data_IF_009209794920
#
_entry.id   IF_009209794920
#
_cell.length_a   1.000
_cell.length_b   1.000
_cell.length_c   1.000
_cell.angle_alpha   90.00
_cell.angle_beta   90.00
_cell.angle_gamma   90.00
#
_symmetry.space_group_name_H-M   'P 1'
#
loop_
_entity.id
_entity.type
_entity.pdbx_description
1 polymer ?
#
# COMPACT_ATOMS: atom_id res chain seq x y z
N UNK A 1 -7.55 24.99 -5.11
CA UNK A 1 -6.98 24.09 -5.69
C UNK A 1 -8.10 22.59 -5.06
N UNK A 2 -7.00 21.28 -6.28
CA UNK A 2 -7.51 20.34 -5.70
C UNK A 2 -7.31 20.04 -4.78
N UNK A 3 -8.05 19.34 -3.60
CA UNK A 3 -7.58 17.98 -2.65
C UNK A 3 -6.99 16.80 -3.12
N UNK A 4 -5.63 16.38 -2.25
CA UNK A 4 -5.04 15.09 -2.47
C UNK A 4 -5.86 14.02 -2.97
N UNK A 5 -6.71 14.18 -1.84
CA UNK A 5 -7.73 12.43 -1.93
C UNK A 5 -8.51 12.73 -3.68
N UNK A 6 -9.39 13.84 -3.65
CA UNK A 6 -9.48 14.08 -5.30
C UNK A 6 -9.27 14.16 -6.28
N UNK A 7 -7.87 14.01 -6.20
CA UNK A 7 -6.39 14.01 -6.99
C UNK A 7 -6.17 12.63 -7.61
N UNK A 8 -6.02 12.20 -6.31
CA UNK A 8 -6.35 10.30 -6.16
C UNK A 8 -7.41 9.76 -6.67
N UNK A 9 -8.33 10.02 -6.08
CA UNK A 9 -9.58 9.38 -7.13
C UNK A 9 -9.72 9.75 -8.34
N UNK A 10 -9.75 11.07 -9.05
CA UNK A 10 -9.51 11.57 -10.58
C UNK A 10 -8.43 10.43 -11.18
N UNK A 11 -7.52 10.19 -10.26
CA UNK A 11 -6.21 9.14 -11.39
C UNK A 11 -6.61 8.27 -11.67
N UNK A 12 -7.45 7.35 -10.70
CA UNK A 12 -7.92 6.20 -10.72
C UNK A 12 -8.83 6.29 -11.63
N UNK A 13 -9.92 7.10 -11.96
CA UNK A 13 -10.90 7.10 -12.40
C UNK A 13 -10.63 7.04 -14.19
N UNK A 14 -9.47 8.13 -14.10
CA UNK A 14 -8.84 7.99 -15.21
C UNK A 14 -8.21 6.77 -16.02
N UNK A 15 -7.54 5.90 -15.15
CA UNK A 15 -7.18 4.36 -15.20
C UNK A 15 -8.40 3.31 -15.59
N UNK A 16 -9.79 3.69 -15.47
CA UNK A 16 -10.60 3.11 -15.72
C UNK A 16 -11.39 2.44 -13.93
N UNK A 17 -10.49 2.92 -13.08
CA UNK A 17 -10.80 2.01 -11.74
C UNK A 17 -11.94 3.10 -10.92
N UNK A 18 -13.27 2.67 -10.71
CA UNK A 18 -14.12 3.58 -10.05
C UNK A 18 -14.56 2.47 -8.75
N UNK A 19 -14.23 1.09 -8.46
CA UNK A 19 -14.63 0.68 -7.06
C UNK A 19 -13.45 0.94 -6.06
N UNK A 20 -13.78 2.35 -5.42
CA UNK A 20 -12.67 2.81 -4.13
C UNK A 20 -13.54 2.62 -3.11
N UNK A 21 -12.84 2.58 -2.06
CA UNK A 21 -13.52 2.13 -0.69
C UNK A 21 -12.13 3.13 -0.28
N UNK A 22 -12.79 4.14 0.68
CA UNK A 22 -11.37 5.13 1.60
C UNK A 22 -12.02 4.62 3.24
N UNK A 23 -10.78 4.44 3.56
CA UNK A 23 -11.14 4.28 5.00
C UNK A 23 -10.80 5.24 6.04
N UNK A 24 -11.56 5.58 6.62
CA UNK A 24 -11.94 6.81 7.61
C UNK A 24 -11.63 6.80 8.83
N UNK A 25 -11.39 7.82 9.05
CA UNK A 25 -11.36 7.58 11.10
C UNK A 25 -12.02 9.23 11.63
N UNK A 26 -10.63 10.16 12.20
CA UNK A 26 -10.64 11.31 12.17
C UNK A 26 -11.78 12.41 11.90
N UNK A 27 -12.47 12.82 11.69
CA UNK A 27 -13.40 13.89 11.04
C UNK A 27 -14.05 13.05 9.87
N UNK A 28 -14.51 11.88 10.27
CA UNK A 28 -15.13 11.07 8.72
C UNK A 28 -16.83 11.30 8.00
N UNK A 29 -16.74 12.41 8.67
CA UNK A 29 -18.11 13.23 7.90
C UNK A 29 -17.71 14.39 7.33
N UNK A 30 -16.06 15.03 7.03
CA UNK A 30 -15.81 15.62 6.48
C UNK A 30 -15.59 14.58 4.80
N UNK A 31 -15.44 13.65 4.94
CA UNK A 31 -15.02 12.31 3.41
C UNK A 31 -16.69 12.11 3.02
N UNK A 32 -17.52 12.46 3.75
CA UNK A 32 -19.02 11.70 3.25
C UNK A 32 -19.59 12.77 1.48
N UNK A 33 -18.97 13.90 1.53
CA UNK A 33 -19.34 14.49 0.23
C UNK A 33 -18.64 13.69 -0.76
N UNK A 34 -17.48 12.86 -0.42
CA UNK A 34 -16.96 11.82 -1.74
C UNK A 34 -18.02 10.95 -2.06
N UNK A 35 -18.38 10.48 -1.56
CA UNK A 35 -19.37 9.46 -2.05
C UNK A 35 -20.40 10.24 -2.84
N UNK A 36 -21.48 11.23 -3.18
CA UNK A 36 -21.92 11.83 -3.82
C UNK A 36 -21.29 12.20 -4.80
N UNK A 37 -19.94 13.30 -4.99
CA UNK A 37 -19.43 13.58 -5.86
C UNK A 37 -18.70 12.23 -6.73
N UNK A 38 -18.05 11.22 -6.36
CA UNK A 38 -17.21 10.58 -7.09
C UNK A 38 -18.01 9.01 -6.60
N UNK A 39 -18.97 8.50 -6.32
CA UNK A 39 -19.51 7.38 -6.08
C UNK A 39 -18.61 6.67 -5.18
N UNK A 40 -17.79 6.96 -4.18
CA UNK A 40 -17.05 5.61 -3.39
C UNK A 40 -17.67 5.27 -2.20
N UNK A 41 -16.88 4.24 -1.80
CA UNK A 41 -17.25 3.97 -0.54
C UNK A 41 -16.12 4.25 0.63
N UNK A 42 -17.11 4.62 1.35
CA UNK A 42 -16.23 4.75 2.79
C UNK A 42 -16.13 3.53 4.16
N UNK A 43 -15.22 3.30 4.70
CA UNK A 43 -15.19 2.42 5.56
C UNK A 43 -14.63 2.74 6.73
N UNK A 44 -15.32 3.01 8.02
CA UNK A 44 -15.14 3.42 9.19
C UNK A 44 -13.83 2.47 9.94
N UNK A 45 -12.75 3.36 10.48
CA UNK A 45 -12.04 2.32 11.11
C UNK A 45 -11.87 3.03 12.28
N UNK A 46 -12.60 1.93 13.57
CA UNK A 46 -12.84 2.53 14.95
C UNK A 46 -11.39 2.58 15.52
N UNK A 47 -10.51 2.21 15.21
CA UNK A 47 -9.43 2.43 15.98
C UNK A 47 -8.65 3.30 15.62
N UNK A 48 -8.86 4.49 14.83
CA UNK A 48 -7.49 5.06 14.23
C UNK A 48 -7.46 6.44 14.94
N UNK A 49 -7.21 6.46 16.87
CA UNK A 49 -6.94 6.73 17.57
C UNK A 49 -5.86 6.38 18.76
N UNK A 50 -5.80 5.10 18.12
CA UNK A 50 -5.23 4.10 19.20
C UNK A 50 -3.89 3.09 18.39
N UNK A 51 -4.13 2.72 17.15
CA UNK A 51 -3.90 2.12 16.40
C UNK A 51 -3.31 2.79 15.14
N UNK A 52 -2.37 2.09 14.56
CA UNK A 52 -1.51 2.84 12.92
C UNK A 52 -2.09 1.71 11.79
N UNK A 53 -1.34 2.00 10.67
CA UNK A 53 -1.94 1.82 9.74
C UNK A 53 -1.73 0.07 9.44
N UNK A 54 -1.27 -1.15 10.35
CA UNK A 54 -1.50 -2.12 10.54
C UNK A 54 -3.26 -2.70 10.49
N UNK A 55 -3.92 -1.85 11.37
CA UNK A 55 -5.24 -1.67 12.29
C UNK A 55 -6.39 -1.43 10.75
N UNK A 56 -5.82 -0.33 10.15
CA UNK A 56 -6.20 0.23 8.90
C UNK A 56 -6.66 -0.68 7.78
N UNK A 57 -5.62 -1.01 7.41
CA UNK A 57 -5.50 -2.63 6.51
C UNK A 57 -6.32 -3.78 6.96
N UNK A 58 -6.43 -4.20 8.48
CA UNK A 58 -7.08 -4.96 9.09
C UNK A 58 -8.63 -4.69 9.01
N UNK A 59 -8.84 -3.82 9.00
CA UNK A 59 -10.19 -3.49 8.77
C UNK A 59 -10.95 -3.64 7.43
N UNK A 60 -9.87 -2.87 6.31
CA UNK A 60 -10.35 -2.84 5.35
C UNK A 60 -9.95 -4.21 4.60
N UNK A 61 -9.67 -5.77 5.94
CA UNK A 61 -9.21 -7.24 4.85
C UNK A 61 -10.51 -7.63 3.97
N UNK A 62 -11.67 -7.03 4.06
CA UNK A 62 -12.40 -7.90 3.14
C UNK A 62 -13.32 -7.29 2.33
N UNK A 63 -12.25 -6.02 2.17
CA UNK A 63 -12.35 -5.25 0.59
C UNK A 63 -11.18 -5.54 -0.24
N UNK A 64 -10.22 -6.30 0.27
CA UNK A 64 -9.20 -6.80 -0.01
C UNK A 64 -9.03 -8.47 -0.64
N UNK A 65 -9.67 -9.09 0.09
CA UNK A 65 -9.32 -10.49 0.08
C UNK A 65 -9.76 -10.97 -1.17
N UNK A 66 -9.71 -11.56 -1.90
CA UNK A 66 -9.82 -12.32 -3.50
C UNK A 66 -10.16 -11.38 -4.79
N UNK A 67 -9.14 -10.36 -4.69
CA UNK A 67 -9.45 -8.91 -5.14
C UNK A 67 -7.75 -8.60 -5.59
N UNK A 68 -7.39 -7.62 -6.84
CA UNK A 68 -6.67 -6.78 -7.50
C UNK A 68 -7.18 -5.80 -6.46
N UNK A 69 -6.40 -5.11 -5.97
CA UNK A 69 -6.51 -3.78 -5.66
C UNK A 69 -5.31 -2.73 -5.59
N UNK A 70 -5.00 -1.64 -5.53
CA UNK A 70 -4.40 -0.43 -5.25
C UNK A 70 -4.36 -0.05 -3.89
N UNK A 71 -3.69 0.14 -3.39
CA UNK A 71 -3.63 0.47 -1.46
C UNK A 71 -2.65 1.86 -1.69
N UNK A 72 -3.16 2.64 -1.30
CA UNK A 72 -2.72 4.12 -1.49
C UNK A 72 -3.21 4.18 -0.04
N UNK A 73 -2.20 5.74 0.78
CA UNK A 73 -1.66 7.02 1.47
C UNK A 73 -2.46 8.10 0.66
N UNK A 74 -3.14 8.64 1.45
CA UNK A 74 -4.57 9.56 1.20
C UNK A 74 -3.54 11.08 1.19
N UNK A 75 -2.04 11.12 1.61
CA UNK A 75 -1.34 11.59 1.49
C UNK A 75 -0.10 12.09 0.33
N UNK A 76 -0.27 10.61 -0.23
CA UNK A 76 0.84 10.81 -1.49
C UNK A 76 0.29 11.58 -2.87
N UNK A 77 1.37 12.61 -2.50
CA UNK A 77 1.13 13.40 -4.32
C UNK A 77 1.67 12.67 -5.45
N UNK A 78 0.75 12.66 -6.59
CA UNK A 78 1.44 12.02 -7.90
C UNK A 78 1.25 12.94 -8.86
N UNK A 79 2.18 13.56 -9.27
CA UNK A 79 2.32 14.41 -10.54
C UNK A 79 1.51 13.45 -11.89
N UNK A 80 2.11 12.68 -12.33
CA UNK A 80 1.64 12.07 -13.85
C UNK A 80 0.70 10.78 -12.96
N UNK A 81 -0.34 10.48 -13.81
CA UNK A 81 -1.19 9.16 -13.14
C UNK A 81 -0.20 8.14 -13.58
N UNK A 82 0.04 7.08 -12.48
CA UNK A 82 0.90 5.66 -12.21
C UNK A 82 -0.37 4.85 -12.68
N UNK A 83 -1.37 4.99 -12.75
CA UNK A 83 -2.39 3.58 -12.73
C UNK A 83 -2.43 3.22 -13.69
N UNK A 84 -3.16 2.01 -13.83
CA UNK A 84 -3.32 1.05 -14.69
C UNK A 84 -4.70 0.29 -14.67
N UNK A 85 -5.67 0.12 -15.76
CA UNK A 85 -6.69 -0.62 -15.84
C UNK A 85 -6.22 -2.69 -15.36
N UNK A 86 -4.93 -2.52 -15.71
CA UNK A 86 -4.64 -3.94 -15.71
C UNK A 86 -2.83 -3.70 -15.13
N UNK A 87 -2.76 -5.05 -14.09
CA UNK A 87 -1.00 -4.85 -13.51
C UNK A 87 -0.43 -6.39 -13.56
N UNK A 88 0.81 -6.74 -13.82
CA UNK A 88 1.16 -7.75 -13.85
C UNK A 88 2.00 -8.79 -12.99
N UNK A 89 1.58 -7.69 -12.04
CA UNK A 89 1.57 -8.83 -10.66
C UNK A 89 1.60 -7.58 -9.24
N UNK A 90 1.65 -7.96 -8.18
CA UNK A 90 1.64 -7.18 -7.30
C UNK A 90 3.18 -6.19 -7.10
N UNK A 91 3.28 -4.75 -6.62
CA UNK A 91 4.35 -4.10 -6.63
C UNK A 91 4.05 -3.28 -5.60
N UNK A 92 5.46 -2.37 -5.02
CA UNK A 92 5.07 -1.09 -4.46
C UNK A 92 6.17 -0.13 -4.80
N UNK A 93 5.75 0.84 -4.94
CA UNK A 93 6.36 2.21 -5.39
C UNK A 93 7.45 2.77 -4.34
N UNK A 94 8.61 2.68 -4.97
CA UNK A 94 10.04 3.20 -4.35
C UNK A 94 10.33 4.35 -5.28
N UNK A 95 11.10 5.29 -4.97
CA UNK A 95 11.99 6.54 -4.79
C UNK A 95 13.28 6.45 -4.67
N UNK A 96 14.08 6.49 -5.58
CA UNK A 96 15.97 6.61 -5.18
C UNK A 96 16.30 7.75 -4.77
N UNK A 97 16.43 7.78 -3.52
CA UNK A 97 17.11 8.72 -2.36
C UNK A 97 18.96 9.25 -2.68
N UNK A 98 19.09 10.27 -3.03
CA UNK A 98 20.58 10.73 -2.80
C UNK A 98 21.26 10.52 -1.52
N UNK A 99 22.53 10.44 -1.39
CA UNK A 99 22.72 10.34 0.15
C UNK A 99 22.31 9.58 1.50
N UNK A 100 22.70 10.07 2.71
CA UNK A 100 22.12 9.20 3.46
C UNK A 100 20.30 9.65 3.74
N UNK A 101 19.65 8.19 4.08
CA UNK A 101 18.29 7.92 4.69
C UNK A 101 18.48 7.27 5.95
N UNK A 102 16.94 7.83 6.59
CA UNK A 102 17.17 7.15 7.79
C UNK A 102 15.67 6.23 7.45
N UNK A 103 14.68 6.14 5.91
CA UNK A 103 13.70 5.30 5.31
C UNK A 103 13.82 4.42 5.49
N UNK A 104 12.84 3.36 4.66
CA UNK A 104 12.58 2.08 4.57
C UNK A 104 13.20 1.82 3.35
N UNK A 105 14.43 1.01 3.48
CA UNK A 105 15.16 1.26 2.15
C UNK A 105 14.41 -0.35 1.51
N UNK A 106 14.72 -0.57 0.12
CA UNK A 106 14.49 -1.86 -0.39
C UNK A 106 15.57 -2.19 -1.55
N UNK A 107 15.95 -3.55 -1.06
CA UNK A 107 16.64 -4.18 -2.10
C UNK A 107 15.98 -5.45 -2.99
N UNK A 108 16.58 -5.20 -4.24
CA UNK A 108 15.53 -5.98 -5.30
C UNK A 108 16.63 -7.01 -5.67
N UNK A 109 16.43 -7.89 -6.32
CA UNK A 109 17.16 -8.85 -7.65
C UNK A 109 17.02 -8.46 -8.66
N UNK A 110 17.88 -9.07 -9.74
CA UNK A 110 17.27 -8.59 -11.64
C UNK A 110 16.49 -8.90 -12.20
N UNK A 111 15.36 -9.35 -11.20
CA UNK A 111 13.72 -9.99 -12.19
C UNK A 111 13.07 -8.64 -11.43
N UNK A 112 13.68 -7.68 -10.71
CA UNK A 112 12.61 -6.97 -9.82
C UNK A 112 12.03 -7.00 -8.76
N UNK A 113 12.21 -7.97 -8.26
CA UNK A 113 11.13 -8.71 -7.01
C UNK A 113 12.36 -8.18 -5.71
N UNK A 114 11.72 -7.57 -4.72
CA UNK A 114 11.77 -7.33 -3.43
C UNK A 114 12.14 -8.50 -2.57
N UNK A 115 13.78 -8.45 -2.11
CA UNK A 115 14.24 -9.73 -1.58
C UNK A 115 14.09 -9.05 -0.15
N UNK A 116 14.81 -8.28 0.32
CA UNK A 116 15.01 -7.92 1.59
C UNK A 116 14.36 -5.90 1.84
N UNK A 117 13.75 -6.05 2.97
CA UNK A 117 13.29 -4.27 3.55
C UNK A 117 14.41 -3.95 5.14
N UNK A 118 14.69 -2.94 4.90
CA UNK A 118 15.93 -2.27 6.14
C UNK A 118 15.77 -1.03 6.25
N UNK A 119 15.78 -0.61 7.29
CA UNK A 119 15.74 0.97 7.60
C UNK A 119 17.00 1.70 7.86
N UNK A 120 17.21 2.91 7.22
CA UNK A 120 18.55 3.63 6.99
C UNK A 120 19.36 2.78 5.67
N UNK A 121 20.12 3.61 4.79
CA UNK A 121 20.78 3.69 3.84
C UNK A 121 21.33 4.86 3.52
N UNK A 122 22.42 4.41 2.21
CA UNK A 122 23.27 5.88 1.32
C UNK A 122 22.55 5.46 -0.14
N UNK A 123 22.29 6.27 -0.88
CA UNK A 123 21.94 6.19 -2.24
C UNK A 123 20.94 4.59 -2.38
N UNK A 124 19.94 4.87 -2.10
CA UNK A 124 19.15 3.56 -1.76
C UNK A 124 17.62 4.14 -2.30
N UNK A 125 17.11 3.27 -2.73
CA UNK A 125 15.76 2.84 -2.69
C UNK A 125 14.62 2.90 -1.85
N UNK A 126 14.08 4.08 -1.67
CA UNK A 126 13.14 3.75 -0.69
C UNK A 126 11.40 3.38 -0.45
N UNK A 127 11.35 3.29 0.21
CA UNK A 127 9.13 2.53 -0.05
C UNK A 127 8.75 3.93 -0.29
N UNK A 128 7.96 4.21 -0.98
CA UNK A 128 7.02 5.17 -1.14
C UNK A 128 5.95 5.61 -1.62
N UNK A 129 4.82 5.14 -0.58
CA UNK A 129 3.27 4.84 -0.82
C UNK A 129 2.55 4.23 -1.58
N UNK A 130 2.31 4.42 -2.98
CA UNK A 130 1.60 3.19 -3.03
C UNK A 130 2.00 2.09 -3.81
N UNK A 131 0.70 1.09 -3.29
CA UNK A 131 1.25 -0.10 -3.52
C UNK A 131 -0.01 -0.88 -4.63
N UNK A 132 0.42 -2.03 -5.58
CA UNK A 132 -0.38 -2.62 -5.74
C UNK A 132 -0.62 -3.98 -5.07
N UNK A 133 -2.04 -4.70 -4.68
CA UNK A 133 -1.93 -6.15 -4.36
C UNK A 133 -2.80 -6.57 -5.04
N UNK A 134 -2.18 -7.99 -5.69
CA UNK A 134 -3.08 -8.87 -6.69
C UNK A 134 -3.43 -9.67 -5.73
N UNK A 135 -4.54 -10.48 -6.32
CA UNK A 135 -5.51 -11.52 -5.48
C UNK A 135 -4.77 -12.22 -4.85
N UNK A 136 -3.92 -13.23 -5.29
CA UNK A 136 -2.75 -13.97 -4.88
C UNK A 136 -1.86 -13.97 -3.67
N UNK A 137 -1.16 -12.31 -3.54
CA UNK A 137 -0.56 -11.21 -2.74
C UNK A 137 -1.44 -11.51 -1.76
N UNK A 138 -2.90 -10.71 -1.93
CA UNK A 138 -3.53 -10.46 -1.04
C UNK A 138 -4.28 -11.49 -0.20
N UNK A 139 -4.46 -12.55 -0.46
CA UNK A 139 -5.04 -14.21 -0.47
C UNK A 139 -3.38 -14.23 0.89
N UNK A 140 -2.58 -14.23 0.25
CA UNK A 140 -1.50 -14.53 1.42
C UNK A 140 -0.98 -13.51 2.54
N UNK A 141 -1.11 -12.26 2.35
CA UNK A 141 -0.56 -11.27 3.05
C UNK A 141 -1.76 -11.39 3.89
N UNK A 142 -3.01 -11.02 3.60
CA UNK A 142 -3.99 -10.85 4.65
C UNK A 142 -4.24 -12.01 6.07
N UNK A 143 -3.80 -13.32 5.99
CA UNK A 143 -3.24 -13.96 6.77
C UNK A 143 -2.67 -13.51 8.02
N UNK A 144 -1.61 -12.93 7.04
CA UNK A 144 0.31 -12.96 8.30
C UNK A 144 -0.21 -11.61 9.16
N UNK A 145 -0.99 -10.61 7.97
CA UNK A 145 -1.37 -9.54 8.55
C UNK A 145 -2.19 -9.54 9.97
N UNK A 146 -3.09 -10.51 9.89
CA UNK A 146 -4.24 -10.60 10.95
C UNK A 146 -3.75 -11.17 12.34
N UNK A 147 -2.79 -11.95 11.73
CA UNK A 147 -1.88 -12.70 13.08
C UNK A 147 -1.20 -11.79 14.06
N UNK A 148 -0.56 -10.76 13.14
CA UNK A 148 -0.05 -9.26 13.91
C UNK A 148 -0.80 -8.44 14.50
N UNK A 149 -2.14 -8.31 13.87
CA UNK A 149 -3.15 -7.43 14.55
C UNK A 149 -3.92 -7.47 15.72
N UNK A 150 -3.73 -9.06 15.82
CA UNK A 150 -3.94 -9.79 17.19
C UNK A 150 -2.96 -9.75 18.39
N UNK A 151 -1.64 -9.56 17.57
CA UNK A 151 -0.52 -9.97 18.38
C UNK A 151 -0.64 -8.29 20.01
N UNK A 152 0.13 -8.74 21.00
CA UNK A 152 -0.32 -7.69 21.85
C UNK A 152 1.70 -6.97 21.19
N UNK A 153 1.31 -5.20 21.36
CA UNK A 153 2.73 -4.50 21.22
C UNK A 153 2.64 -4.16 19.82
N UNK A 154 1.45 -4.70 18.95
CA UNK A 154 2.01 -4.18 17.06
C UNK A 154 1.07 -3.04 17.08
N UNK A 155 0.12 -2.60 17.91
CA UNK A 155 -0.67 -1.81 17.89
C UNK A 155 -0.32 -0.15 17.34
N UNK A 156 1.14 0.33 17.31
CA UNK A 156 1.35 0.89 16.59
C UNK A 156 2.51 0.33 14.89
N UNK A 157 1.87 -0.67 15.23
CA UNK A 157 2.65 -1.02 13.73
C UNK A 157 1.83 -0.55 12.41
N UNK A 158 2.65 -0.19 11.08
CA UNK A 158 2.92 -0.12 9.90
C UNK A 158 2.39 -1.05 8.70
N UNK A 159 1.48 -1.21 8.27
CA UNK A 159 1.19 -2.94 7.53
C UNK A 159 2.18 -3.21 6.75
N UNK A 160 2.98 -2.22 6.46
CA UNK A 160 4.31 -2.00 5.93
C UNK A 160 5.42 -2.63 6.37
N UNK A 161 4.98 -2.74 7.89
CA UNK A 161 6.23 -3.23 9.10
C UNK A 161 6.06 -4.55 8.92
N UNK A 162 4.87 -5.56 9.14
CA UNK A 162 4.14 -6.30 8.94
C UNK A 162 4.93 -7.30 7.34
N UNK A 163 4.63 -6.49 6.77
CA UNK A 163 5.05 -6.98 4.91
C UNK A 163 6.80 -6.91 5.05
N UNK A 164 7.70 -6.18 5.60
CA UNK A 164 8.71 -6.14 5.81
C UNK A 164 9.49 -7.36 6.49
N UNK A 165 9.01 -7.71 7.67
CA UNK A 165 8.99 -8.87 8.42
C UNK A 165 8.75 -10.12 7.63
N UNK A 166 7.93 -10.16 7.21
CA UNK A 166 7.32 -11.62 6.27
C UNK A 166 8.12 -12.00 4.94
N UNK A 167 8.62 -10.68 4.24
CA UNK A 167 9.84 -11.12 3.40
C UNK A 167 11.12 -11.33 4.05
N UNK A 168 11.64 -10.57 5.00
CA UNK A 168 13.10 -11.12 5.41
C UNK A 168 12.74 -12.31 6.09
N UNK A 169 11.51 -12.50 6.85
CA UNK A 169 11.83 -14.22 7.38
C UNK A 169 11.74 -15.41 6.03
N UNK A 170 11.16 -15.20 4.96
CA UNK A 170 11.13 -16.05 3.80
C UNK A 170 11.18 -15.57 2.44
N UNK A 171 12.03 -15.55 2.25
CA UNK A 171 12.31 -15.19 0.51
C UNK A 171 12.17 -16.46 -0.26
N UNK A 172 12.08 -17.39 0.42
CA UNK A 172 12.25 -18.56 -0.82
C UNK A 172 10.61 -18.55 -1.22
N UNK A 173 9.73 -18.63 -0.84
CA UNK A 173 8.24 -18.64 -0.77
C UNK A 173 7.77 -17.35 -1.79
N UNK A 174 8.67 -16.25 -1.90
CA UNK A 174 8.18 -15.19 -2.98
C UNK A 174 8.79 -15.05 -4.11
N UNK A 175 9.81 -15.91 -4.34
CA UNK A 175 10.84 -16.16 -5.28
C UNK A 175 9.95 -17.24 -6.36
N UNK A 176 8.82 -17.92 -6.08
CA UNK A 176 8.12 -19.46 -6.41
C UNK A 176 6.60 -18.76 -7.03
N UNK A 177 6.40 -17.68 -6.28
CA UNK A 177 4.89 -17.16 -6.63
C UNK A 177 4.57 -15.96 -7.42
N UNK A 178 5.42 -14.99 -7.59
CA UNK A 178 5.51 -13.72 -7.87
C UNK A 178 5.90 -13.35 -9.28
N UNK A 179 5.32 -13.30 -10.36
CA UNK A 179 5.77 -12.49 -11.32
C UNK A 179 6.47 -11.21 -11.22
N UNK A 180 7.63 -10.97 -11.85
CA UNK A 180 8.62 -9.75 -11.85
C UNK A 180 7.82 -8.77 -11.27
N UNK A 181 7.83 -7.74 -10.39
CA UNK A 181 7.56 -6.55 -9.76
C UNK A 181 8.51 -5.61 -10.60
N UNK A 182 8.40 -5.02 -12.21
CA UNK A 182 8.88 -4.03 -12.19
C UNK A 182 8.71 -3.06 -11.15
N UNK A 183 9.19 -1.74 -10.67
CA UNK A 183 9.18 -1.02 -10.22
C UNK A 183 8.84 -0.15 -10.91
N UNK A 184 8.07 0.83 -11.16
CA UNK A 184 7.59 1.69 -11.82
C UNK A 184 9.00 2.93 -11.94
N UNK A 185 9.10 3.04 -13.18
CA UNK A 185 10.39 3.68 -13.27
C UNK A 185 10.18 5.08 -13.08
N UNK A 186 10.40 5.87 -12.21
CA UNK A 186 9.70 7.12 -12.09
C UNK A 186 10.93 7.95 -13.03
N UNK A 187 9.99 8.94 -13.45
CA UNK A 187 10.85 9.52 -15.00
C UNK A 187 10.55 11.29 -14.22
#
# INVERSE_FOLDING_TARGET
GERMIERQIRQLNEAGIYDITIVVGYLKEKFEYLIDKYNVSLLYNPEYACKNTLATIYHARSVLQGRNMYVLSSDNWMRENMFHSYEWGPWYSSVHVLGETSEWCLSYNKRGLITNIHIGGHDAWVMYGPAFFSREFSDAFLPVLGEYYHQPGTEQFYWEQVYMDWVNADTSKYLSSSQPTKPPAFH
#
